data_IF_189125276152
#
_entry.id   IF_189125276152
#
_cell.length_a   1.000
_cell.length_b   1.000
_cell.length_c   1.000
_cell.angle_alpha   90.00
_cell.angle_beta   90.00
_cell.angle_gamma   90.00
#
_symmetry.space_group_name_H-M   'P 1'
#
loop_
_entity.id
_entity.type
_entity.pdbx_description
1 polymer ?
#
# COMPACT_ATOMS: atom_id res chain seq x y z
N UNK A 1 -3.24 -4.28 48.47
CA UNK A 1 -3.47 -4.09 47.03
C UNK A 1 -1.85 -3.51 46.54
N UNK A 2 -1.30 -3.98 46.41
CA UNK A 2 0.30 -4.62 46.08
C UNK A 2 0.15 -5.88 45.49
N UNK A 3 -0.55 -6.83 45.51
CA UNK A 3 -0.73 -8.27 45.24
C UNK A 3 -1.37 -8.02 43.38
N UNK A 4 -2.11 -6.81 43.65
CA UNK A 4 -2.74 -6.51 42.28
C UNK A 4 -2.22 -5.88 41.29
N UNK A 5 -1.09 -5.35 41.25
CA UNK A 5 0.10 -4.31 40.48
C UNK A 5 0.99 -6.00 39.94
N UNK A 6 1.50 -6.72 40.66
CA UNK A 6 2.66 -7.81 40.23
C UNK A 6 1.69 -8.78 39.14
N UNK A 7 0.40 -9.09 39.49
CA UNK A 7 -0.37 -9.54 38.17
C UNK A 7 -0.50 -8.74 36.92
N UNK A 8 -0.99 -7.56 37.09
CA UNK A 8 -0.90 -7.16 35.94
C UNK A 8 0.62 -6.99 34.65
N UNK A 9 2.21 -6.86 35.85
CA UNK A 9 2.97 -6.77 35.19
C UNK A 9 3.29 -8.02 34.50
N UNK A 10 2.82 -9.09 34.33
CA UNK A 10 2.98 -10.29 34.27
C UNK A 10 2.01 -10.34 32.79
N UNK A 11 1.33 -9.82 32.94
CA UNK A 11 0.35 -9.65 31.69
C UNK A 11 1.40 -9.02 30.28
N UNK A 12 1.91 -8.14 30.67
CA UNK A 12 3.06 -7.19 29.72
C UNK A 12 3.86 -8.08 29.58
N UNK A 13 4.20 -8.87 30.12
CA UNK A 13 5.91 -10.07 30.04
C UNK A 13 5.13 -11.28 29.43
N UNK A 14 3.90 -11.85 29.37
CA UNK A 14 3.64 -12.07 29.33
C UNK A 14 4.78 -12.74 27.14
N UNK A 15 4.74 -13.51 26.74
CA UNK A 15 5.45 -13.97 25.71
C UNK A 15 5.16 -13.51 24.36
N UNK A 16 4.99 -12.17 24.03
CA UNK A 16 4.01 -11.60 22.75
C UNK A 16 5.05 -11.26 21.81
N UNK A 17 5.94 -12.02 21.88
CA UNK A 17 6.92 -12.23 20.82
C UNK A 17 6.85 -13.96 20.12
N UNK A 18 5.80 -14.02 20.24
CA UNK A 18 5.26 -15.35 19.40
C UNK A 18 5.92 -14.98 18.15
N UNK A 19 6.58 -15.53 17.29
CA UNK A 19 7.41 -15.05 15.91
C UNK A 19 6.03 -14.93 15.14
N UNK A 20 5.80 -13.44 14.75
CA UNK A 20 5.24 -12.92 13.77
C UNK A 20 5.07 -14.04 12.49
N UNK A 21 5.06 -14.91 12.14
CA UNK A 21 4.73 -15.85 11.69
C UNK A 21 5.04 -15.23 10.11
N UNK A 22 6.43 -15.16 9.47
CA UNK A 22 6.50 -14.98 8.25
C UNK A 22 5.69 -14.88 7.08
N UNK A 23 4.40 -15.35 6.98
CA UNK A 23 3.13 -15.41 6.61
C UNK A 23 2.24 -14.30 6.79
N UNK A 24 2.40 -13.55 7.99
CA UNK A 24 1.81 -12.08 8.06
C UNK A 24 2.20 -11.42 7.44
N UNK A 25 3.47 -11.20 6.65
CA UNK A 25 3.44 -9.91 5.61
C UNK A 25 3.64 -11.02 4.20
N UNK A 26 3.03 -12.08 4.15
CA UNK A 26 2.91 -13.37 2.94
C UNK A 26 1.83 -12.48 2.79
N UNK A 27 1.43 -11.40 2.07
CA UNK A 27 0.47 -11.03 0.81
C UNK A 27 0.29 -11.36 -0.42
N UNK A 28 0.76 -12.31 -0.40
CA UNK A 28 1.73 -13.00 -1.57
C UNK A 28 0.42 -14.03 -2.27
N UNK A 29 -0.76 -13.07 -2.61
CA UNK A 29 -1.54 -13.72 -3.43
C UNK A 29 -0.59 -13.24 -4.82
N UNK A 30 -0.36 -14.48 -5.68
CA UNK A 30 0.02 -14.07 -7.01
C UNK A 30 -0.46 -12.83 -7.63
N UNK A 31 0.88 -12.10 -7.66
CA UNK A 31 1.03 -10.69 -8.53
C UNK A 31 0.21 -11.04 -9.74
N UNK A 32 -0.77 -10.12 -10.10
CA UNK A 32 -0.88 -9.70 -11.42
C UNK A 32 -0.77 -8.57 -12.04
N UNK A 33 -0.56 -8.74 -13.64
CA UNK A 33 -0.91 -7.39 -14.31
C UNK A 33 -1.92 -6.92 -14.87
N UNK A 34 -2.54 -5.85 -14.54
CA UNK A 34 -3.72 -5.33 -14.97
C UNK A 34 -3.67 -3.99 -15.41
N UNK A 35 -4.63 -3.98 -16.84
CA UNK A 35 -4.37 -2.28 -17.44
C UNK A 35 -4.83 -1.36 -16.57
N UNK A 36 -4.05 -0.53 -16.31
CA UNK A 36 -4.11 1.04 -15.75
C UNK A 36 -5.78 1.88 -16.28
N UNK A 37 -6.38 1.91 -15.28
CA UNK A 37 -7.54 2.39 -15.53
C UNK A 37 -7.70 3.78 -16.27
N UNK A 38 -8.36 3.80 -17.52
CA UNK A 38 -8.03 5.53 -17.69
C UNK A 38 -8.76 6.25 -17.31
N UNK A 39 -9.75 6.17 -16.47
CA UNK A 39 -10.18 7.07 -15.78
C UNK A 39 -9.32 7.42 -14.21
N UNK A 40 -8.06 6.63 -14.02
CA UNK A 40 -6.84 6.68 -12.88
C UNK A 40 -5.93 8.23 -12.92
N UNK A 41 -7.19 9.15 -13.12
CA UNK A 41 -5.71 10.59 -13.33
C UNK A 41 -4.63 10.88 -13.03
N UNK A 42 -4.35 10.35 -11.93
CA UNK A 42 -3.08 10.43 -11.08
C UNK A 42 -1.79 9.80 -12.20
N UNK A 43 -2.13 8.74 -13.14
CA UNK A 43 -0.84 7.98 -13.21
C UNK A 43 -1.24 7.64 -14.49
N UNK A 44 -1.83 8.58 -15.71
CA UNK A 44 -1.80 8.23 -16.92
C UNK A 44 -0.43 9.11 -17.99
N UNK A 45 -0.45 8.56 -18.60
CA UNK A 45 0.77 8.63 -19.15
C UNK A 45 2.56 8.84 -18.94
N UNK A 46 2.45 8.24 -18.34
CA UNK A 46 3.73 7.36 -17.56
C UNK A 46 4.76 6.99 -19.22
N UNK A 47 4.49 6.27 -19.86
CA UNK A 47 5.60 5.48 -20.49
C UNK A 47 5.21 3.84 -20.79
N UNK A 48 3.79 3.55 -19.58
CA UNK A 48 3.48 2.54 -19.33
C UNK A 48 2.41 2.17 -18.75
N UNK A 49 1.62 1.15 -19.37
CA UNK A 49 -0.31 0.79 -19.59
C UNK A 49 -0.89 0.10 -18.73
N UNK A 50 0.41 -0.85 -18.11
CA UNK A 50 -0.44 -1.62 -17.15
C UNK A 50 0.81 -1.65 -15.61
N UNK A 51 -0.09 -2.22 -14.40
CA UNK A 51 0.09 -2.13 -13.38
C UNK A 51 0.82 -3.46 -12.62
N UNK A 52 1.25 -3.39 -11.70
CA UNK A 52 0.93 -4.70 -10.51
C UNK A 52 -0.55 -4.64 -9.44
N UNK A 53 -0.92 -5.88 -9.10
CA UNK A 53 -2.08 -5.87 -8.58
C UNK A 53 -1.70 -6.94 -7.46
N UNK A 54 -2.18 -7.04 -5.84
CA UNK A 54 -2.43 -6.10 -5.30
C UNK A 54 -0.99 -4.48 -5.42
N UNK A 55 -1.21 -3.16 -5.44
CA UNK A 55 -0.54 -2.22 -5.51
C UNK A 55 0.15 -1.79 -3.96
N UNK A 56 0.96 -1.43 -4.34
CA UNK A 56 2.00 -1.39 -2.72
C UNK A 56 1.45 -0.72 -1.40
N UNK A 57 0.06 -0.11 -2.03
CA UNK A 57 -0.80 0.34 -0.25
C UNK A 57 -2.06 -1.04 -0.09
N UNK A 58 -1.46 -1.98 -0.52
CA UNK A 58 -2.79 -3.09 -0.27
C UNK A 58 -3.79 -2.78 -0.74
N UNK A 59 -4.47 -1.97 -1.57
CA UNK A 59 -5.43 -2.19 -2.66
C UNK A 59 -5.88 -3.68 -3.51
N UNK A 60 -6.49 -4.18 -3.81
CA UNK A 60 -6.55 -5.14 -4.29
C UNK A 60 -7.02 -5.24 -5.66
N UNK A 61 -8.31 -4.32 -6.25
CA UNK A 61 -8.90 -3.94 -7.61
C UNK A 61 -8.20 -2.30 -8.11
N UNK A 62 -8.40 -2.28 -9.18
CA UNK A 62 -7.78 -0.71 -9.88
C UNK A 62 -8.48 0.30 -9.26
N UNK A 63 -10.24 -0.34 -9.22
CA UNK A 63 -10.51 0.52 -9.18
C UNK A 63 -10.98 1.34 -7.55
N UNK A 64 -10.91 0.49 -6.76
CA UNK A 64 -10.30 0.90 -5.06
C UNK A 64 -9.16 1.58 -5.40
N UNK A 65 -7.87 1.39 -6.13
CA UNK A 65 -7.00 2.42 -6.11
C UNK A 65 -6.95 3.54 -7.24
N UNK A 66 -7.98 3.70 -8.09
CA UNK A 66 -8.85 4.76 -8.98
C UNK A 66 -9.53 5.91 -7.37
N UNK A 67 -10.34 5.29 -7.44
CA UNK A 67 -11.41 5.87 -6.07
C UNK A 67 -9.98 6.66 -4.75
N UNK A 68 -9.09 5.76 -4.58
CA UNK A 68 -8.22 6.22 -3.65
C UNK A 68 -7.41 7.45 -4.00
N UNK A 69 -6.94 7.18 -5.38
CA UNK A 69 -5.43 8.27 -5.69
C UNK A 69 -6.18 9.13 -6.09
N UNK A 70 -7.55 9.40 -6.22
CA UNK A 70 -8.34 10.80 -6.51
C UNK A 70 -7.82 11.84 -5.31
N UNK A 71 -7.52 11.88 -4.12
CA UNK A 71 -7.42 11.95 -2.89
C UNK A 71 -6.61 12.77 -2.68
N UNK A 72 -5.04 12.74 -3.46
CA UNK A 72 -4.05 13.29 -3.86
C UNK A 72 -3.89 14.69 -5.18
N UNK A 73 -5.01 14.18 -5.85
CA UNK A 73 -5.05 15.33 -7.12
C UNK A 73 -4.99 16.81 -6.40
N UNK A 74 -5.62 17.41 -5.33
CA UNK A 74 -5.51 18.97 -4.93
C UNK A 74 -3.83 18.68 -4.13
N UNK A 75 -3.28 18.07 -3.99
CA UNK A 75 -1.91 18.70 -3.27
C UNK A 75 -0.84 18.33 -4.49
N UNK A 76 -1.06 17.43 -5.59
CA UNK A 76 -0.24 17.83 -7.37
C UNK A 76 -0.58 19.02 -7.49
N UNK A 77 -1.71 19.64 -7.26
CA UNK A 77 -2.19 21.00 -8.18
C UNK A 77 -1.10 21.88 -7.29
N UNK A 78 -0.69 21.80 -5.98
CA UNK A 78 0.17 22.50 -5.23
C UNK A 78 1.66 22.47 -6.23
N UNK A 79 2.00 21.73 -6.47
CA UNK A 79 3.60 21.67 -7.36
C UNK A 79 4.25 21.97 -6.17
N UNK A 80 4.54 21.22 -5.03
CA UNK A 80 5.37 21.50 -4.13
C UNK A 80 6.62 20.29 -4.27
N UNK A 81 6.68 19.82 -5.10
CA UNK A 81 8.09 18.80 -5.87
C UNK A 81 7.94 18.10 -7.55
N UNK A 82 8.79 18.07 -8.24
CA UNK A 82 8.80 17.62 -9.69
C UNK A 82 8.25 15.95 -9.77
N UNK A 83 8.57 15.88 -8.66
CA UNK A 83 8.63 13.94 -8.60
C UNK A 83 7.39 13.32 -7.82
N UNK A 84 6.64 14.35 -6.98
CA UNK A 84 5.50 14.19 -6.63
C UNK A 84 4.62 13.05 -6.73
N UNK A 85 4.12 13.34 -8.42
CA UNK A 85 3.14 12.67 -9.04
C UNK A 85 4.00 11.29 -9.72
N UNK A 86 5.30 11.34 -9.70
CA UNK A 86 5.93 9.61 -9.91
C UNK A 86 6.10 9.09 -9.19
N UNK A 87 6.30 9.75 -7.88
CA UNK A 87 6.51 9.07 -6.09
C UNK A 87 5.11 8.23 -5.98
N UNK A 88 3.97 8.89 -6.10
CA UNK A 88 2.76 8.56 -5.95
C UNK A 88 2.17 7.36 -6.80
N UNK A 89 2.81 7.44 -8.37
CA UNK A 89 2.55 6.33 -9.17
C UNK A 89 3.38 5.28 -8.79
N UNK A 90 4.79 5.20 -8.42
CA UNK A 90 4.80 4.08 -7.69
C UNK A 90 4.58 3.50 -6.51
N UNK A 91 3.40 3.93 -6.11
CA UNK A 91 2.88 3.20 -4.77
C UNK A 91 1.25 2.40 -5.33
N UNK A 92 0.75 3.48 -6.17
CA UNK A 92 -0.80 3.06 -6.73
C UNK A 92 -0.70 2.46 -7.80
N UNK A 93 0.21 2.23 -8.55
CA UNK A 93 0.27 1.99 -10.41
C UNK A 93 1.82 1.00 -10.41
N UNK A 94 2.47 0.77 -9.65
CA UNK A 94 3.87 0.21 -9.68
C UNK A 94 3.68 -0.73 -10.99
N UNK A 95 4.75 -0.69 -11.72
CA UNK A 95 4.81 -0.89 -12.98
C UNK A 95 4.85 -2.23 -12.88
N UNK A 96 4.76 -2.81 -14.16
CA UNK A 96 4.48 -4.29 -13.96
C UNK A 96 5.69 -4.87 -14.78
N UNK A 97 6.49 -5.82 -14.26
CA UNK A 97 7.67 -6.13 -14.70
C UNK A 97 7.07 -8.12 -15.07
N UNK A 98 6.55 -7.82 -16.16
CA UNK A 98 6.36 -9.71 -16.93
C UNK A 98 7.62 -10.29 -16.41
N UNK A 99 7.55 -11.46 -15.91
CA UNK A 99 8.54 -12.76 -15.68
C UNK A 99 7.81 -13.85 -16.31
#
# INVERSE_FOLDING_TARGET
>A
MMLTASALLLLLLGPGIGAVPSRLWEHQGSSRCVPIPSNMALCQGLGYNSMRMPNLLGHESPAEAVQQSTSWLPLLARECHPHARIFLCSLFSPVCLER
#
